data_IF_442749712335
#
_entry.id   IF_442749712335
#
_cell.length_a   1.000
_cell.length_b   1.000
_cell.length_c   1.000
_cell.angle_alpha   90.00
_cell.angle_beta   90.00
_cell.angle_gamma   90.00
#
_symmetry.space_group_name_H-M   'P 1'
#
loop_
_entity.id
_entity.type
_entity.pdbx_description
1 polymer ?
#
# COMPACT_ATOMS: atom_id res chain seq x y z
N UNK A 1 -0.21 -4.41 -15.11
CA UNK A 1 -0.61 -3.66 -14.16
C UNK A 1 -2.02 -3.50 -14.38
N UNK A 2 -2.98 -3.84 -13.44
CA UNK A 2 -4.26 -2.83 -14.27
C UNK A 2 -4.99 -2.64 -13.07
N UNK A 3 -5.69 -1.12 -12.79
CA UNK A 3 -6.51 -1.08 -12.18
C UNK A 3 -7.87 -1.93 -11.56
N UNK A 4 -7.43 -1.73 -10.07
CA UNK A 4 -8.61 -2.96 -9.53
C UNK A 4 -9.34 -2.35 -10.16
N UNK A 5 -10.82 -3.97 -9.85
CA UNK A 5 -12.36 -3.89 -10.04
C UNK A 5 -13.02 -4.20 -9.06
N UNK A 6 -14.50 -3.88 -8.43
CA UNK A 6 -14.85 -4.24 -7.43
C UNK A 6 -15.06 -5.56 -7.49
N UNK A 7 -15.15 -6.24 -8.79
CA UNK A 7 -15.06 -8.33 -8.56
C UNK A 7 -13.88 -8.52 -8.04
N UNK A 8 -12.63 -7.91 -7.79
CA UNK A 8 -11.42 -8.03 -7.50
C UNK A 8 -11.28 -8.19 -6.08
N UNK A 9 -12.39 -7.83 -4.88
CA UNK A 9 -12.42 -7.57 -4.05
C UNK A 9 -12.36 -8.57 -2.94
N UNK A 10 -13.15 -9.50 -3.05
CA UNK A 10 -12.70 -11.01 -2.41
C UNK A 10 -11.35 -12.08 -2.66
N UNK A 11 -10.63 -11.52 -4.01
CA UNK A 11 -9.21 -12.09 -4.16
C UNK A 11 -8.24 -11.25 -3.73
N UNK A 12 -8.34 -9.93 -3.52
CA UNK A 12 -7.25 -9.35 -2.71
C UNK A 12 -7.34 -9.43 -1.37
N UNK A 13 -8.73 -9.58 -0.83
CA UNK A 13 -8.73 -9.80 0.69
C UNK A 13 -8.06 -11.12 1.13
N UNK A 14 -8.84 -12.04 0.30
CA UNK A 14 -7.50 -13.84 0.60
C UNK A 14 -6.25 -13.47 0.57
N UNK A 15 -5.82 -12.13 -0.36
CA UNK A 15 -3.84 -12.52 -0.66
C UNK A 15 -3.78 -11.61 1.05
N UNK A 16 -4.21 -10.86 0.98
CA UNK A 16 -4.01 -9.66 2.13
C UNK A 16 -3.92 -10.48 2.96
N UNK A 17 -4.75 -11.46 4.04
CA UNK A 17 -4.86 -12.24 5.03
C UNK A 17 -3.87 -12.91 5.09
N UNK A 18 -3.64 -14.01 3.83
CA UNK A 18 -2.76 -14.83 3.70
C UNK A 18 -0.81 -14.20 3.97
N UNK A 19 -1.29 -12.90 3.52
CA UNK A 19 0.10 -12.08 3.84
C UNK A 19 0.17 -11.24 5.12
N UNK A 20 -0.57 -11.56 6.20
CA UNK A 20 -0.48 -11.03 7.37
C UNK A 20 -1.04 -9.70 7.38
N UNK A 21 -1.79 -9.35 6.37
CA UNK A 21 -2.16 -7.44 6.25
C UNK A 21 -3.28 -7.42 6.54
N UNK A 22 -3.87 -6.14 7.11
CA UNK A 22 -5.01 -5.83 7.23
C UNK A 22 -6.30 -5.91 5.84
N UNK A 23 -7.54 -5.82 6.00
CA UNK A 23 -8.29 -5.84 4.41
C UNK A 23 -9.57 -6.10 4.96
N UNK A 24 -10.07 -6.12 5.94
CA UNK A 24 -11.24 -6.03 6.98
C UNK A 24 -12.26 -4.15 6.26
N UNK A 25 -11.45 -3.60 6.00
CA UNK A 25 -11.67 -2.46 5.99
C UNK A 25 -12.01 -1.87 4.26
N UNK A 26 -11.49 -2.62 4.17
CA UNK A 26 -11.50 -2.69 2.57
C UNK A 26 -13.27 -2.63 1.85
N UNK A 27 -13.34 -1.64 0.77
CA UNK A 27 -14.44 -1.57 0.29
C UNK A 27 -14.71 -1.40 -0.94
N UNK A 28 -15.47 -1.54 -2.06
CA UNK A 28 -15.40 -1.29 -3.67
C UNK A 28 -14.84 0.00 -3.65
N UNK A 29 -15.23 1.39 -3.34
CA UNK A 29 -14.87 2.32 -3.33
C UNK A 29 -13.45 2.57 -2.93
N UNK A 30 -12.65 1.79 -2.16
CA UNK A 30 -10.91 1.95 -1.97
C UNK A 30 -10.36 1.54 -3.38
N UNK A 31 -11.01 0.44 -3.98
CA UNK A 31 -10.55 0.01 -5.03
C UNK A 31 -10.41 0.52 -6.42
N UNK A 32 -10.86 2.00 -6.27
CA UNK A 32 -10.40 3.14 -7.48
C UNK A 32 -8.72 3.87 -7.21
N UNK A 33 -8.56 3.20 -5.98
CA UNK A 33 -7.02 3.72 -5.99
C UNK A 33 -6.31 2.68 -5.93
N UNK A 34 -6.44 1.39 -6.39
CA UNK A 34 -5.88 0.14 -5.90
C UNK A 34 -5.29 -0.80 -7.55
N UNK A 35 -4.21 -1.01 -7.64
CA UNK A 35 -3.57 -2.04 -8.81
C UNK A 35 -3.35 -3.20 -8.58
N UNK A 36 -3.30 -4.12 -9.38
CA UNK A 36 -3.11 -5.30 -9.45
C UNK A 36 -2.52 -5.82 -10.51
N UNK A 37 -1.65 -7.13 -9.95
CA UNK A 37 -0.93 -7.76 -11.16
C UNK A 37 -1.73 -9.06 -11.33
N UNK A 38 -2.15 -9.94 -12.19
CA UNK A 38 -2.36 -11.21 -12.45
C UNK A 38 -1.13 -12.57 -13.23
N UNK A 39 -1.25 -13.27 -12.65
CA UNK A 39 -0.71 -14.48 -13.95
C UNK A 39 -1.78 -15.45 -14.11
N UNK A 40 -1.38 -16.45 -14.48
CA UNK A 40 -2.41 -17.41 -14.99
C UNK A 40 -2.65 -18.32 -14.06
N UNK A 41 -2.11 -18.40 -12.50
CA UNK A 41 -2.79 -18.81 -11.25
C UNK A 41 -4.14 -18.02 -10.95
N UNK A 42 -3.94 -16.99 -10.91
CA UNK A 42 -4.85 -15.60 -10.54
C UNK A 42 -4.30 -14.51 -10.14
N UNK A 43 -4.79 -13.88 -8.80
CA UNK A 43 -3.61 -12.71 -8.53
C UNK A 43 -2.66 -12.94 -7.95
N UNK A 44 -1.69 -12.50 -8.60
CA UNK A 44 -0.11 -12.50 -8.36
C UNK A 44 0.17 -11.57 -7.33
N UNK A 45 -0.31 -10.34 -7.09
CA UNK A 45 -0.27 -8.87 -6.43
C UNK A 45 -1.05 -7.75 -6.63
N UNK A 46 -0.92 -6.89 -5.17
CA UNK A 46 -1.82 -5.94 -5.14
C UNK A 46 -1.27 -4.76 -4.25
N UNK A 47 -1.41 -3.64 -4.81
CA UNK A 47 -1.16 -2.35 -4.10
C UNK A 47 -2.20 -1.04 -3.68
N UNK A 48 -2.27 -0.59 -2.38
CA UNK A 48 -3.34 0.32 -2.53
C UNK A 48 -2.57 1.80 -2.27
N UNK A 49 -3.81 2.65 -2.43
CA UNK A 49 -3.39 4.21 -1.89
C UNK A 49 -4.30 4.63 -1.26
N UNK A 50 -4.37 5.32 -0.40
CA UNK A 50 -5.55 6.16 0.16
C UNK A 50 -5.50 7.74 0.10
N UNK A 51 -5.49 8.22 -1.10
CA UNK A 51 -4.92 9.96 -1.74
C UNK A 51 -5.70 10.77 -0.24
N UNK A 52 -5.03 11.58 0.42
CA UNK A 52 -5.77 13.05 0.85
C UNK A 52 -5.15 13.91 0.76
N UNK A 53 -5.21 14.91 -0.36
CA UNK A 53 -4.55 15.78 -0.93
C UNK A 53 -3.15 15.92 -1.12
N UNK A 54 -2.72 16.22 -0.63
CA UNK A 54 -0.66 16.23 -0.88
C UNK A 54 -0.29 15.06 -0.22
N UNK A 55 -0.41 14.53 0.15
CA UNK A 55 -0.08 12.89 1.00
C UNK A 55 -0.71 12.13 0.49
N UNK A 56 -0.80 11.08 0.60
CA UNK A 56 -1.53 9.59 0.51
C UNK A 56 -1.12 8.56 1.05
N UNK A 57 -1.35 7.49 1.65
CA UNK A 57 -0.99 6.14 2.18
C UNK A 57 -1.33 5.21 1.35
N UNK A 58 0.21 4.70 1.33
CA UNK A 58 0.68 3.57 0.55
C UNK A 58 0.25 2.26 1.32
N UNK A 59 -0.80 1.44 1.10
CA UNK A 59 -1.35 0.14 2.09
C UNK A 59 -1.49 -1.04 1.02
N UNK A 60 -1.64 -1.92 1.95
CA UNK A 60 -2.28 -3.42 1.07
C UNK A 60 -0.87 -3.80 -0.19
N UNK A 61 0.32 -3.98 -0.04
CA UNK A 61 1.20 -3.92 -1.03
C UNK A 61 1.55 -5.38 -0.47
N UNK A 62 0.68 -6.25 -1.52
CA UNK A 62 1.27 -7.47 -1.00
C UNK A 62 1.35 -8.90 -2.72
N UNK A 63 2.23 -9.40 -2.01
CA UNK A 63 3.06 -10.32 -3.59
C UNK A 63 2.41 -11.90 -2.73
N UNK A 64 1.76 -12.77 -3.87
CA UNK A 64 1.67 -13.84 -3.44
C UNK A 64 2.97 -14.82 -3.49
N UNK A 65 3.27 -16.11 -2.34
CA UNK A 65 3.95 -16.31 -2.14
C UNK A 65 5.32 -16.97 -2.98
N UNK A 66 4.66 -17.49 -4.08
CA UNK A 66 4.87 -18.28 -4.93
C UNK A 66 5.40 -16.79 -6.31
N UNK A 67 5.17 -15.83 -5.63
CA UNK A 67 5.60 -14.92 -7.00
C UNK A 67 6.57 -13.94 -6.24
N UNK A 68 6.92 -14.06 -4.66
CA UNK A 68 8.03 -13.07 -4.46
C UNK A 68 9.42 -13.30 -4.79
N UNK A 69 10.40 -12.50 -4.54
CA UNK A 69 11.82 -12.87 -4.92
C UNK A 69 11.90 -12.10 -6.99
N UNK A 70 10.94 -11.84 -7.19
CA UNK A 70 10.93 -11.48 -9.00
C UNK A 70 10.30 -9.81 -9.21
N UNK A 71 10.70 -9.38 -8.21
CA UNK A 71 10.62 -7.81 -8.54
C UNK A 71 9.27 -7.17 -8.40
N UNK A 72 8.18 -8.36 -8.11
CA UNK A 72 6.72 -7.79 -8.55
C UNK A 72 6.54 -6.62 -7.44
N UNK A 73 6.50 -6.98 -6.58
CA UNK A 73 6.76 -5.70 -5.17
C UNK A 73 7.13 -4.44 -5.34
N UNK A 74 8.09 -4.37 -5.90
CA UNK A 74 9.00 -3.20 -6.20
C UNK A 74 8.26 -2.96 -7.48
N UNK A 75 7.65 -2.96 -8.75
CA UNK A 75 7.21 -2.87 -9.58
C UNK A 75 5.62 -2.21 -9.42
N UNK A 76 4.88 -3.09 -8.80
CA UNK A 76 3.93 -2.48 -7.80
C UNK A 76 3.84 -0.95 -6.69
N UNK A 77 4.66 -1.34 -6.20
CA UNK A 77 5.30 0.17 -5.24
C UNK A 77 5.76 1.54 -6.41
N UNK A 78 6.23 1.03 -7.51
CA UNK A 78 6.55 1.93 -8.38
C UNK A 78 5.44 2.64 -9.11
N UNK A 79 4.95 1.61 -9.41
CA UNK A 79 3.24 2.20 -9.63
C UNK A 79 2.76 2.68 -9.21
N UNK A 80 2.41 2.52 -7.90
CA UNK A 80 2.17 3.09 -7.17
C UNK A 80 2.21 4.82 -6.94
N UNK A 81 3.37 4.58 -6.86
CA UNK A 81 4.30 6.14 -6.73
C UNK A 81 4.19 6.92 -8.15
N UNK A 82 4.05 6.51 -8.93
CA UNK A 82 4.05 7.41 -9.95
C UNK A 82 2.32 8.15 -10.42
N UNK A 83 1.34 7.06 -9.53
CA UNK A 83 -0.19 7.28 -9.71
C UNK A 83 -0.31 8.19 -8.64
N UNK A 84 0.62 7.56 -7.49
CA UNK A 84 0.31 9.53 -6.11
C UNK A 84 0.66 10.38 -6.82
N UNK A 85 1.44 10.73 -7.57
CA UNK A 85 2.42 11.95 -8.11
C UNK A 85 0.61 12.30 -9.09
N UNK A 86 0.51 11.60 -10.22
CA UNK A 86 -0.68 12.04 -10.63
C UNK A 86 -2.02 12.81 -10.00
N UNK A 87 -2.15 12.12 -8.85
CA UNK A 87 -3.67 12.57 -8.02
C UNK A 87 -2.89 13.66 -7.20
N UNK A 88 -1.75 14.18 -7.39
CA UNK A 88 -1.36 15.63 -6.47
C UNK A 88 -0.62 15.02 -5.31
N UNK A 89 -0.43 14.11 -4.91
CA UNK A 89 0.48 13.87 -3.41
C UNK A 89 1.91 14.20 -4.02
N UNK A 90 2.70 14.59 -3.06
CA UNK A 90 3.59 14.90 -3.00
C UNK A 90 4.80 14.35 -1.51
N UNK A 91 3.85 13.56 -0.69
CA UNK A 91 4.79 12.83 0.74
C UNK A 91 4.17 11.38 0.60
N UNK A 92 4.46 10.39 0.51
CA UNK A 92 3.67 8.61 0.62
C UNK A 92 4.19 8.86 1.87
N UNK A 93 3.05 7.81 2.62
CA UNK A 93 3.29 7.42 4.61
C UNK A 93 3.13 6.15 4.08
N UNK A 94 3.49 5.15 4.65
CA UNK A 94 3.27 3.97 5.16
C UNK A 94 3.06 3.53 6.90
N UNK A 95 2.96 2.11 7.15
CA UNK A 95 3.09 1.71 8.12
C UNK A 95 3.39 0.55 8.01
N UNK A 96 4.53 -0.31 8.99
CA UNK A 96 5.05 -1.69 8.23
C UNK A 96 5.72 -2.14 9.99
N UNK A 97 5.07 -3.64 9.90
CA UNK A 97 5.52 -4.36 11.05
C UNK A 97 6.90 -5.58 10.55
N UNK A 98 6.72 -5.57 9.25
CA UNK A 98 8.17 -6.62 8.80
C UNK A 98 8.76 -6.00 7.64
N UNK A 99 8.42 -5.35 6.82
CA UNK A 99 9.31 -5.10 5.39
C UNK A 99 9.89 -3.69 5.33
N UNK A 100 10.89 -3.15 6.79
CA UNK A 100 11.34 -1.78 6.77
C UNK A 100 12.24 -1.98 5.67
N UNK A 101 13.20 -2.80 5.60
CA UNK A 101 13.97 -2.75 4.84
C UNK A 101 13.88 -3.12 3.50
N UNK A 102 13.24 -3.54 3.04
CA UNK A 102 12.26 -3.86 2.17
C UNK A 102 11.48 -2.11 1.04
N UNK A 103 11.41 -1.20 2.20
CA UNK A 103 10.88 0.07 1.80
C UNK A 103 12.23 0.64 2.05
N UNK A 104 13.17 0.92 2.82
CA UNK A 104 14.30 1.32 3.00
C UNK A 104 14.76 1.74 1.98
N UNK A 105 15.14 -0.07 1.09
CA UNK A 105 16.04 0.26 -0.22
C UNK A 105 15.46 0.90 -1.61
N UNK A 106 14.07 1.13 -0.89
CA UNK A 106 13.18 2.41 -1.96
C UNK A 106 12.95 3.65 -1.83
N UNK A 107 14.01 4.23 -0.88
CA UNK A 107 13.83 5.24 -0.69
C UNK A 107 12.75 5.80 0.71
N UNK A 108 12.21 5.25 1.60
CA UNK A 108 11.27 5.13 2.24
C UNK A 108 12.09 6.43 3.85
N UNK A 109 11.77 6.33 4.45
CA UNK A 109 12.48 6.68 5.90
C UNK A 109 11.68 6.39 7.57
N UNK A 110 11.70 5.66 8.17
CA UNK A 110 11.57 5.97 9.39
C UNK A 110 11.16 6.93 9.87
N UNK A 111 10.05 7.22 10.44
CA UNK A 111 9.55 8.83 10.62
C UNK A 111 8.12 8.39 11.69
N UNK A 112 8.34 9.47 12.75
CA UNK A 112 7.44 9.65 13.80
C UNK A 112 6.07 8.74 13.57
N UNK A 113 5.09 8.32 13.82
CA UNK A 113 3.76 8.23 13.24
C UNK A 113 2.68 9.44 13.87
N UNK A 114 3.47 10.50 14.26
CA UNK A 114 2.74 11.89 14.85
C UNK A 114 3.06 12.94 13.96
N UNK A 115 4.11 12.51 13.07
CA UNK A 115 4.53 13.42 12.31
C UNK A 115 3.52 13.09 10.74
N UNK A 116 2.87 11.97 10.49
CA UNK A 116 2.26 11.88 9.60
C UNK A 116 1.02 13.35 9.66
N UNK A 117 0.64 13.63 8.40
CA UNK A 117 -0.68 14.60 8.39
C UNK A 117 -2.19 13.84 9.21
N UNK A 118 -2.97 15.07 9.97
CA UNK A 118 -4.34 14.25 10.59
C UNK A 118 -5.01 13.27 9.74
N UNK A 119 -5.45 13.61 8.19
CA UNK A 119 -5.65 12.99 7.20
C UNK A 119 -5.29 11.19 7.64
N UNK A 120 -3.85 11.11 7.55
CA UNK A 120 -3.57 9.91 7.69
C UNK A 120 -3.72 9.45 8.51
N UNK A 121 -3.47 10.10 9.35
CA UNK A 121 -3.53 9.43 10.79
C UNK A 121 -4.83 9.25 11.14
N UNK A 122 -5.72 9.80 10.65
CA UNK A 122 -7.20 8.97 10.73
C UNK A 122 -7.51 8.05 10.06
N UNK A 123 -7.12 7.62 9.12
CA UNK A 123 -7.25 6.30 7.89
C UNK A 123 -7.25 5.29 9.11
N UNK A 124 -7.66 4.17 8.88
CA UNK A 124 -8.18 2.60 9.45
C UNK A 124 -6.80 2.48 9.61
N UNK A 125 -6.02 2.04 9.06
CA UNK A 125 -4.65 1.69 9.23
C UNK A 125 -3.70 2.51 10.61
N UNK A 126 -3.91 3.62 10.29
CA UNK A 126 -3.18 4.36 11.61
C UNK A 126 -4.08 4.15 12.89
N UNK A 127 -5.27 4.47 12.67
CA UNK A 127 -6.13 4.48 13.71
C UNK A 127 -6.58 3.14 14.46
N UNK A 128 -6.49 2.42 13.97
CA UNK A 128 -6.96 1.16 14.08
C UNK A 128 -6.60 -0.27 13.57
N UNK A 129 -6.11 -0.37 12.87
CA UNK A 129 -6.09 -1.77 12.17
C UNK A 129 -4.45 -2.75 12.42
N UNK A 130 -3.60 -0.76 12.24
CA UNK A 130 -1.84 -1.68 12.52
C UNK A 130 -2.00 -1.65 14.07
N UNK A 131 -0.76 -2.92 14.43
CA UNK A 131 -0.22 -2.33 15.88
C UNK A 131 0.56 -1.48 16.33
N UNK A 132 0.49 -0.89 17.42
CA UNK A 132 1.38 0.89 17.92
C UNK A 132 2.98 -0.12 17.54
N UNK A 133 3.25 -1.55 17.35
CA UNK A 133 4.65 -1.67 16.85
C UNK A 133 4.88 -1.65 15.89
N UNK A 134 4.09 -0.87 14.96
CA UNK A 134 4.02 -0.83 13.42
C UNK A 134 5.18 0.28 13.34
N UNK A 135 5.74 0.16 12.33
CA UNK A 135 6.82 1.14 11.91
C UNK A 135 6.56 2.27 10.70
N UNK A 136 6.36 3.23 11.10
CA UNK A 136 5.79 4.87 9.78
C UNK A 136 7.33 4.65 9.42
N UNK A 137 6.82 5.23 8.26
CA UNK A 137 8.06 5.38 7.01
C UNK A 137 7.06 6.63 5.89
N UNK A 138 8.20 7.35 5.57
CA UNK A 138 7.50 8.16 4.81
C UNK A 138 8.59 8.54 3.15
N UNK A 139 8.44 8.56 1.84
CA UNK A 139 8.93 9.05 1.05
C UNK A 139 8.06 10.44 0.05
N UNK A 140 9.04 11.10 0.24
CA UNK A 140 8.87 12.44 -0.90
C UNK A 140 8.68 11.79 -2.55
N UNK A 141 7.88 11.84 -3.40
CA UNK A 141 7.33 11.64 -4.41
C UNK A 141 7.40 12.77 -5.44
N UNK A 142 7.53 13.77 -4.76
CA UNK A 142 7.02 15.06 -5.65
C UNK A 142 8.55 16.14 -4.83
N UNK A 143 8.98 16.77 -5.68
CA UNK A 143 9.95 18.39 -5.16
C UNK A 143 9.08 18.99 -3.92
#
# INVERSE_FOLDING_TARGET
MKAAQPADLPAIRGLLAASGLPGQDLTPAHLGSFWIQRDAAGLLGVVGLEPHGSAALVRSLAVRADGQGRGVGGALLAHAESQAGALGAATLYLLTTTAERFFAARGYTVTPRNAAPPEIRATAEFAELCPASSICMAKRVRP
#
